data_IF_085302522355
#
_entry.id   IF_085302522355
#
_cell.length_a   1.000
_cell.length_b   1.000
_cell.length_c   1.000
_cell.angle_alpha   90.00
_cell.angle_beta   90.00
_cell.angle_gamma   90.00
#
_symmetry.space_group_name_H-M   'P 1'
#
loop_
_entity.id
_entity.type
_entity.pdbx_description
1 polymer ?
#
# COMPACT_ATOMS: atom_id res chain seq x y z
N UNK A 1 -14.41 15.31 5.13
CA UNK A 1 -14.87 14.55 4.30
C UNK A 1 -14.02 12.76 4.63
N UNK A 2 -15.18 11.40 4.63
CA UNK A 2 -14.88 10.33 4.96
C UNK A 2 -15.44 9.44 3.38
N UNK A 3 -14.19 8.75 3.24
CA UNK A 3 -14.16 7.86 2.06
C UNK A 3 -12.36 7.69 1.14
N UNK A 4 -12.71 7.15 0.32
CA UNK A 4 -11.24 5.78 -0.68
C UNK A 4 -11.24 7.23 -1.08
N UNK A 5 -9.62 6.91 -0.63
CA UNK A 5 -8.83 7.65 -1.39
C UNK A 5 -7.79 7.40 -2.84
N UNK A 6 -7.88 7.88 -3.66
CA UNK A 6 -6.75 7.12 -4.64
C UNK A 6 -5.50 8.39 -4.79
N UNK A 7 -4.33 7.64 -4.57
CA UNK A 7 -3.15 8.48 -4.69
C UNK A 7 -1.89 7.37 -5.86
N UNK A 8 -2.00 8.38 -6.65
CA UNK A 8 -0.74 8.09 -7.71
C UNK A 8 0.42 8.59 -7.33
N UNK A 9 1.82 7.61 -7.28
CA UNK A 9 3.18 8.26 -6.34
C UNK A 9 4.25 7.39 -7.48
N UNK A 10 5.34 7.54 -6.85
CA UNK A 10 6.31 6.93 -6.85
C UNK A 10 6.75 5.36 -6.05
N UNK A 11 7.18 4.65 -5.94
CA UNK A 11 7.88 3.66 -5.00
C UNK A 11 8.21 3.56 -4.36
N UNK A 12 9.40 5.16 -4.27
CA UNK A 12 9.79 5.03 -2.88
C UNK A 12 9.23 6.09 -2.00
N UNK A 13 7.97 7.08 -3.03
CA UNK A 13 7.10 7.76 -2.07
C UNK A 13 5.85 6.68 -1.05
N UNK A 14 5.42 5.42 -2.14
CA UNK A 14 4.64 4.67 -1.33
C UNK A 14 4.93 3.84 -0.56
N UNK A 15 6.23 3.49 -0.89
CA UNK A 15 7.23 2.92 0.72
C UNK A 15 7.21 3.63 1.26
N UNK A 16 7.59 5.37 1.85
CA UNK A 16 7.86 6.19 2.68
C UNK A 16 5.96 6.30 3.08
N UNK A 17 5.13 6.23 2.63
CA UNK A 17 3.85 6.58 3.29
C UNK A 17 3.43 5.47 4.18
N UNK A 18 3.50 4.32 3.52
CA UNK A 18 2.81 2.74 3.98
C UNK A 18 4.07 2.97 5.51
N UNK A 19 5.37 3.00 5.37
CA UNK A 19 5.53 2.57 6.84
C UNK A 19 5.25 3.98 8.09
N UNK A 20 4.99 5.21 7.85
CA UNK A 20 4.67 6.35 8.11
C UNK A 20 2.94 5.78 8.71
N UNK A 21 2.23 5.53 7.38
CA UNK A 21 0.57 4.53 8.14
C UNK A 21 1.04 4.17 9.11
N UNK A 22 1.89 3.18 9.48
CA UNK A 22 1.64 1.64 10.34
C UNK A 22 2.74 2.37 11.55
N UNK A 23 3.30 3.59 11.85
CA UNK A 23 3.99 4.37 13.17
C UNK A 23 5.18 3.94 12.78
N UNK A 24 6.19 2.86 11.68
CA UNK A 24 7.45 2.36 12.25
C UNK A 24 8.60 3.76 11.38
N UNK A 25 9.41 4.31 11.82
CA UNK A 25 10.52 5.03 11.29
C UNK A 25 10.71 4.61 9.83
N UNK A 26 10.72 5.61 9.43
CA UNK A 26 11.09 5.77 8.02
C UNK A 26 12.06 5.19 7.00
N UNK A 27 13.58 4.87 7.89
CA UNK A 27 14.55 3.49 7.64
C UNK A 27 13.49 2.46 7.66
N UNK A 28 12.48 1.97 7.75
CA UNK A 28 11.99 0.95 7.66
C UNK A 28 11.53 0.47 6.33
N UNK A 29 11.68 1.76 5.46
CA UNK A 29 10.75 1.66 4.22
C UNK A 29 11.48 0.90 3.30
N UNK A 30 12.91 0.92 3.51
CA UNK A 30 13.81 -0.34 2.57
C UNK A 30 13.22 -1.68 2.13
N UNK A 31 12.48 -1.91 3.34
CA UNK A 31 11.61 -3.43 3.41
C UNK A 31 10.46 -3.44 2.75
N UNK A 32 9.56 -1.98 2.62
CA UNK A 32 8.48 -2.69 2.05
C UNK A 32 8.59 -2.34 0.06
N UNK A 33 9.24 -3.32 -0.83
CA UNK A 33 9.11 -2.39 -1.96
C UNK A 33 8.06 -2.56 -2.79
N UNK A 34 7.95 -1.54 -3.50
CA UNK A 34 6.21 -1.23 -4.33
C UNK A 34 6.99 -1.32 -6.17
N UNK A 35 6.41 -2.10 -6.48
CA UNK A 35 6.16 -2.33 -7.98
C UNK A 35 6.10 -1.89 -9.05
N UNK A 36 6.09 -1.24 -10.32
CA UNK A 36 5.57 -0.37 -11.52
C UNK A 36 4.40 -0.76 -11.42
N UNK A 37 3.21 -0.30 -11.57
CA UNK A 37 1.47 -0.54 -11.85
C UNK A 37 1.08 -2.00 -10.91
N UNK A 38 1.89 -1.55 -9.70
CA UNK A 38 0.77 -2.53 -8.50
C UNK A 38 -0.46 -1.27 -7.86
N UNK A 39 -0.96 -2.21 -7.12
CA UNK A 39 -2.06 -1.39 -6.21
C UNK A 39 -1.96 -1.87 -4.98
N UNK A 40 -2.21 -0.83 -3.65
CA UNK A 40 -2.11 -1.02 -2.79
C UNK A 40 -3.24 -0.37 -1.76
N UNK A 41 -3.37 -0.99 -0.61
CA UNK A 41 -4.30 -0.38 0.22
C UNK A 41 -3.86 -0.13 1.15
N UNK A 42 -4.10 1.06 2.37
CA UNK A 42 -4.15 1.50 3.44
C UNK A 42 -5.05 1.50 3.88
N UNK A 43 -5.14 1.11 5.48
CA UNK A 43 -6.57 1.29 5.83
C UNK A 43 -6.70 1.40 7.68
N UNK A 44 -7.78 1.31 8.21
CA UNK A 44 -7.80 1.18 9.78
C UNK A 44 -8.43 -0.20 10.09
N UNK A 45 -7.92 -0.57 11.47
CA UNK A 45 -8.54 -2.00 11.61
C UNK A 45 -10.48 -1.72 11.89
N UNK A 46 -11.24 -2.59 11.16
CA UNK A 46 -12.71 -2.38 11.88
C UNK A 46 -13.25 -2.51 13.00
N UNK A 47 -12.37 -2.67 13.99
CA UNK A 47 -12.87 -3.54 15.06
C UNK A 47 -12.06 -1.66 16.04
N UNK A 48 -11.14 -1.60 15.59
CA UNK A 48 -10.11 -0.75 16.06
C UNK A 48 -9.37 0.21 15.02
N UNK A 49 -10.59 1.64 14.91
CA UNK A 49 -10.13 2.94 14.07
C UNK A 49 -9.11 3.34 14.36
N UNK A 50 -8.12 3.32 15.25
CA UNK A 50 -6.97 4.32 15.74
C UNK A 50 -5.94 2.73 15.35
N UNK A 51 -5.62 2.03 15.08
CA UNK A 51 -5.07 0.48 14.38
C UNK A 51 -4.99 1.16 12.75
N UNK A 52 -3.60 1.94 12.35
CA UNK A 52 -3.23 1.50 11.11
C UNK A 52 -3.05 0.58 10.51
N UNK A 53 -3.75 0.21 9.34
CA UNK A 53 -3.01 -1.10 8.68
C UNK A 53 -2.69 -0.81 7.30
N UNK A 54 -2.23 -2.06 6.97
CA UNK A 54 -1.97 -2.23 5.04
C UNK A 54 -2.67 -3.45 4.99
N UNK A 55 -4.01 -3.08 4.46
CA UNK A 55 -4.82 -4.31 3.96
C UNK A 55 -4.45 -5.38 2.56
N UNK A 56 -3.68 -4.00 1.44
CA UNK A 56 -2.93 -4.74 0.94
C UNK A 56 -1.54 -4.17 0.49
N UNK A 57 -0.85 -4.91 0.15
CA UNK A 57 0.40 -4.41 -0.92
C UNK A 57 1.01 -4.69 -2.08
N UNK A 58 1.36 -4.31 -2.53
CA UNK A 58 2.36 -4.53 -3.94
C UNK A 58 1.81 -5.37 -4.46
N UNK A 59 0.17 -5.66 -5.18
CA UNK A 59 -0.27 -6.54 -5.78
C UNK A 59 -0.75 -5.93 -7.21
N UNK A 60 0.60 -7.08 -8.32
CA UNK A 60 0.54 -6.29 -9.29
C UNK A 60 -0.81 -7.25 -9.83
N UNK A 61 -1.49 -6.70 -11.55
CA UNK A 61 -2.20 -7.31 -12.33
C UNK A 61 -2.11 -8.94 -12.45
N UNK A 62 -2.09 -10.03 -11.80
CA UNK A 62 -2.29 -11.08 -12.52
C UNK A 62 -2.52 -11.73 -13.94
N UNK A 63 -1.99 -10.83 -14.93
CA UNK A 63 -2.32 -11.42 -16.60
C UNK A 63 -2.63 -12.94 -16.45
N UNK A 64 -3.53 -13.42 -16.53
CA UNK A 64 -3.62 -14.85 -16.93
C UNK A 64 -3.76 -14.62 -18.18
N UNK A 65 -2.35 -14.92 -19.06
CA UNK A 65 -2.83 -15.26 -20.78
C UNK A 65 -3.52 -16.17 -21.09
N UNK A 66 -4.73 -16.23 -21.66
CA UNK A 66 -5.32 -16.97 -22.30
C UNK A 66 -4.10 -17.87 -23.20
N UNK A 67 -3.72 -19.02 -23.59
CA UNK A 67 -3.42 -19.58 -24.58
C UNK A 67 -3.96 -19.64 -26.13
N UNK A 68 -3.53 -18.75 -26.95
CA UNK A 68 -3.89 -18.42 -28.16
C UNK A 68 -4.80 -19.91 -29.02
#
# INVERSE_FOLDING_TARGET
MQGTVALFSYGQFGAALAVRWIGLALVEGQHFTLHPASISMLGCDAHHPDQRTIELWNECCHYHRKPL
#
